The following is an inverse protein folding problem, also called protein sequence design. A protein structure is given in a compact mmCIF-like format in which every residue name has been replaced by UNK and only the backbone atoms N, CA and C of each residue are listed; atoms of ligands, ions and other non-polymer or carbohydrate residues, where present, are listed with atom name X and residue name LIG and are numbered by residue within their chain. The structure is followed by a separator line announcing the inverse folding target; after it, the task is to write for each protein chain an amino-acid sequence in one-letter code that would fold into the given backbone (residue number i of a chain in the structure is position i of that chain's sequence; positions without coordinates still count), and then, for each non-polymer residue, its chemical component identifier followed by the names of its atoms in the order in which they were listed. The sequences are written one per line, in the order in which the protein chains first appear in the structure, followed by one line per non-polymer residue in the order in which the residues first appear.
data_IF_135094221169
#
_entry.id   IF_135094221169
#
_cell.length_a   1.000
_cell.length_b   1.000
_cell.length_c   1.000
_cell.angle_alpha   90.00
_cell.angle_beta   90.00
_cell.angle_gamma   90.00
#
_symmetry.space_group_name_H-M   'P 1'
#
loop_
_entity.id
_entity.type
_entity.pdbx_description
1 polymer ?
#
# COMPACT_ATOMS: atom_id res chain seq x y z
N UNK A 1 -0.95 -0.53 -17.17
CA UNK A 1 -1.29 0.24 -15.55
C UNK A 1 -0.05 -1.04 -14.77
N UNK A 2 -0.04 -0.09 -13.67
CA UNK A 2 1.45 -0.12 -12.87
C UNK A 2 1.10 -0.90 -11.41
N UNK A 3 2.00 -1.73 -10.51
CA UNK A 3 2.01 -1.72 -9.72
C UNK A 3 3.14 -0.92 -9.00
N UNK A 4 2.22 -1.43 -7.25
CA UNK A 4 3.89 -0.15 -6.36
C UNK A 4 3.32 -0.91 -5.12
N UNK A 5 4.16 -1.64 -4.65
CA UNK A 5 4.83 -2.14 -3.34
C UNK A 5 5.40 -0.99 -2.54
N UNK A 6 4.68 -0.52 -1.36
CA UNK A 6 5.16 0.06 -0.06
C UNK A 6 5.05 -1.28 0.81
N UNK A 7 6.26 -1.47 1.40
CA UNK A 7 6.84 -2.01 2.45
C UNK A 7 7.12 -1.10 4.03
N UNK A 8 6.78 -1.87 5.36
CA UNK A 8 7.33 -1.20 5.90
C UNK A 8 8.36 -2.38 7.15
N UNK A 9 9.10 -2.02 7.22
CA UNK A 9 10.26 -2.76 8.55
C UNK A 9 10.07 -2.17 9.29
N UNK A 10 9.40 -3.23 10.28
CA UNK A 10 9.52 -2.60 12.29
C UNK A 10 10.67 -3.29 13.13
N UNK A 11 10.99 -4.28 12.33
CA UNK A 11 11.66 -5.17 13.76
C UNK A 11 11.43 -5.65 14.87
N UNK A 12 11.72 -4.70 16.07
CA UNK A 12 11.43 -4.81 17.57
C UNK A 12 10.00 -4.01 17.94
N UNK A 13 10.17 -2.83 16.62
CA UNK A 13 9.03 -1.98 17.10
C UNK A 13 7.45 -2.64 16.70
N UNK A 14 7.30 -3.87 15.80
CA UNK A 14 6.05 -4.06 15.56
C UNK A 14 4.98 -4.38 15.95
N UNK A 15 4.23 -4.27 15.91
CA UNK A 15 2.41 -4.06 16.45
C UNK A 15 1.38 -4.48 15.57
N UNK A 16 1.44 -5.79 15.70
CA UNK A 16 0.51 -6.43 14.63
C UNK A 16 -0.72 -5.64 14.81
N UNK A 17 -1.48 -5.50 15.63
CA UNK A 17 -2.86 -4.86 15.96
C UNK A 17 -2.77 -3.41 15.70
N UNK A 18 -1.96 -2.44 15.95
CA UNK A 18 -1.70 -1.49 15.01
C UNK A 18 -1.73 -1.18 14.13
N UNK A 19 -0.73 -1.95 13.09
CA UNK A 19 -0.97 -2.00 11.79
C UNK A 19 -2.12 -2.74 11.13
N UNK A 20 -3.01 -3.55 11.83
CA UNK A 20 -3.99 -4.35 11.16
C UNK A 20 -5.10 -3.03 11.24
N UNK A 21 -5.30 -1.95 12.67
CA UNK A 21 -6.23 -1.14 12.87
C UNK A 21 -6.14 0.29 12.02
N UNK A 22 -4.28 0.53 11.28
CA UNK A 22 -4.42 1.43 10.27
C UNK A 22 -5.15 1.10 8.74
N UNK A 23 -4.64 -0.36 8.50
CA UNK A 23 -5.58 -0.82 7.38
C UNK A 23 -6.83 -0.85 7.48
N UNK A 24 -7.38 -0.96 8.39
CA UNK A 24 -9.11 -1.12 8.74
C UNK A 24 -9.50 0.28 8.75
N UNK A 25 -8.51 1.35 9.37
CA UNK A 25 -9.10 2.85 9.45
C UNK A 25 -8.92 3.40 8.19
N UNK A 26 -7.78 3.33 7.06
CA UNK A 26 -7.66 3.90 5.93
C UNK A 26 -8.56 3.00 4.69
N UNK A 27 -8.85 1.94 5.06
CA UNK A 27 -9.62 1.82 3.36
C UNK A 27 -10.99 1.89 2.85
N UNK A 28 -11.44 3.27 3.85
CA UNK A 28 -12.45 3.83 3.13
C UNK A 28 -11.92 5.06 2.15
N UNK A 29 -11.08 5.70 2.56
CA UNK A 29 -10.13 6.35 1.72
C UNK A 29 -9.96 6.11 0.39
N UNK A 30 -9.81 4.57 -0.06
CA UNK A 30 -9.19 4.12 -0.97
C UNK A 30 -10.48 3.95 -1.98
N UNK A 31 -11.21 3.67 -1.29
CA UNK A 31 -12.88 3.14 -2.20
C UNK A 31 -12.97 3.85 -3.09
N UNK A 32 -13.01 4.09 -4.23
CA UNK A 32 -13.88 4.82 -5.71
C UNK A 32 -12.66 5.67 -5.57
N UNK A 33 -11.26 6.03 -5.19
CA UNK A 33 -9.87 6.19 -5.64
C UNK A 33 -9.83 6.27 -6.76
N UNK A 34 -10.11 8.00 -7.43
CA UNK A 34 -9.81 7.89 -8.87
C UNK A 34 -8.46 6.98 -9.56
N UNK A 35 -8.04 6.56 -10.28
CA UNK A 35 -7.03 6.17 -10.80
C UNK A 35 -6.30 5.08 -10.54
N UNK A 36 -6.72 4.48 -9.29
CA UNK A 36 -6.61 3.14 -8.33
C UNK A 36 -7.60 2.46 -8.45
N UNK A 37 -6.64 1.17 -9.06
CA UNK A 37 -7.42 -0.43 -9.57
C UNK A 37 -8.42 -1.06 -8.26
N UNK A 38 -6.81 -1.14 -7.74
CA UNK A 38 -7.07 -2.12 -6.56
C UNK A 38 -5.80 -1.61 -5.63
N UNK A 39 -6.32 -2.32 -4.06
CA UNK A 39 -5.32 -2.09 -2.87
C UNK A 39 -5.80 -3.13 -1.90
N UNK A 40 -4.67 -3.59 -1.76
CA UNK A 40 -4.53 -4.87 -0.94
C UNK A 40 -3.43 -4.30 0.62
N UNK A 41 -4.00 -4.39 1.78
CA UNK A 41 -3.55 -4.37 2.94
C UNK A 41 -3.19 -5.57 3.32
N UNK A 42 -1.80 -5.63 3.58
CA UNK A 42 -0.99 -7.14 4.24
C UNK A 42 -0.18 -6.53 5.53
N UNK A 43 0.01 -7.96 6.23
CA UNK A 43 0.74 -7.70 7.15
C UNK A 43 1.67 -9.41 7.47
N UNK A 44 3.12 -9.31 7.58
CA UNK A 44 3.79 -10.78 7.92
C UNK A 44 3.85 -9.91 9.16
N UNK A 45 3.54 -11.51 10.53
CA UNK A 45 3.66 -11.21 11.69
C UNK A 45 5.02 -11.97 11.75
N UNK A 46 5.76 -12.97 11.27
CA UNK A 46 7.00 -13.62 10.87
C UNK A 46 8.07 -12.47 10.45
N UNK A 47 7.97 -11.81 9.48
CA UNK A 47 8.95 -11.05 9.11
C UNK A 47 8.84 -9.32 10.10
N UNK A 48 7.67 -9.63 10.64
CA UNK A 48 7.47 -7.70 11.63
C UNK A 48 7.70 -6.91 10.05
N UNK A 49 6.64 -6.91 9.28
CA UNK A 49 6.49 -5.73 7.99
C UNK A 49 4.92 -6.18 7.74
N UNK A 50 4.46 -4.95 7.50
CA UNK A 50 3.58 -4.78 6.65
C UNK A 50 3.64 -4.38 4.86
N UNK A 51 3.26 -4.48 4.17
CA UNK A 51 3.58 -4.75 2.33
C UNK A 51 1.91 -4.05 1.92
N UNK A 52 1.98 -2.75 1.29
CA UNK A 52 0.29 -2.57 0.88
C UNK A 52 0.73 -2.59 -0.45
N UNK A 53 0.06 -3.11 -1.31
CA UNK A 53 0.19 -3.40 -2.66
C UNK A 53 -1.08 -2.45 -3.76
N UNK A 54 -0.45 -2.14 -4.31
CA UNK A 54 -1.62 -1.05 -5.44
C UNK A 54 -1.18 -1.25 -6.77
N UNK A 55 -2.00 -1.35 -7.11
CA UNK A 55 -2.79 -1.40 -9.12
C UNK A 55 -2.87 0.07 -9.15
N UNK A 56 -2.37 0.53 -9.54
CA UNK A 56 -3.06 1.81 -10.34
C UNK A 56 -3.14 1.92 -12.09
N UNK A 57 -3.85 2.83 -12.70
CA UNK A 57 -4.02 2.66 -13.84
C UNK A 57 -3.07 3.27 -15.01
N UNK A 58 -2.27 3.79 -14.18
CA UNK A 58 -1.02 4.34 -15.02
C UNK A 58 0.41 4.75 -14.18
N UNK A 59 0.89 5.04 -14.63
CA UNK A 59 2.52 5.60 -13.95
C UNK A 59 2.50 7.07 -13.65
N UNK A 60 1.59 7.93 -13.71
CA UNK A 60 1.44 9.51 -13.84
C UNK A 60 0.70 9.22 -12.95
N UNK A 61 -0.04 8.66 -12.38
CA UNK A 61 -1.13 8.69 -11.69
C UNK A 61 -0.73 8.18 -10.23
N UNK A 62 0.12 6.77 -10.50
CA UNK A 62 1.04 6.49 -8.77
C UNK A 62 2.15 7.09 -8.49
N UNK A 63 2.67 8.00 -9.69
CA UNK A 63 3.91 9.02 -9.34
C UNK A 63 2.80 10.35 -8.61
N UNK A 64 1.56 10.87 -8.71
CA UNK A 64 1.24 11.77 -8.77
C UNK A 64 0.61 11.57 -6.71
N UNK A 65 0.84 10.57 -6.63
CA UNK A 65 0.07 9.69 -5.26
C UNK A 65 1.52 9.44 -4.12
N UNK A 66 2.58 9.05 -4.87
CA UNK A 66 3.46 8.77 -3.78
C UNK A 66 4.20 10.11 -4.14
N UNK A 67 4.41 11.19 -4.03
CA UNK A 67 5.04 12.52 -3.80
C UNK A 67 4.80 12.36 -2.43
N UNK A 68 6.50 13.34 -2.31
CA UNK A 68 7.14 13.48 -1.18
C UNK A 68 6.23 13.96 -0.07
N UNK A 69 5.32 14.78 0.05
CA UNK A 69 3.95 14.87 0.99
C UNK A 69 3.29 13.60 1.79
N UNK A 70 3.21 12.99 0.09
CA UNK A 70 2.39 11.70 0.83
C UNK A 70 3.00 10.70 1.14
N UNK A 71 4.29 10.61 1.04
CA UNK A 71 5.08 9.85 1.47
C UNK A 71 5.51 9.91 2.80
N UNK A 72 5.26 11.23 3.26
CA UNK A 72 5.41 11.84 4.99
C UNK A 72 5.19 11.36 5.63
N UNK A 73 3.68 11.91 5.11
CA UNK A 73 2.40 11.13 5.75
C UNK A 73 1.71 10.21 6.05
N UNK A 74 2.60 8.95 5.18
CA UNK A 74 2.24 7.71 5.24
C UNK A 74 3.09 7.25 6.25
N UNK A 75 4.45 8.13 6.38
CA UNK A 75 5.14 7.61 7.09
C UNK A 75 5.17 8.17 8.23
N UNK A 76 4.43 9.12 8.48
CA UNK A 76 3.96 9.28 10.40
C UNK A 76 2.48 8.39 10.59
N UNK A 77 1.97 8.39 9.35
CA UNK A 77 0.95 7.20 9.84
C UNK A 77 1.17 6.20 10.21
N UNK A 78 2.49 5.43 9.62
CA UNK A 78 3.27 4.13 10.06
C UNK A 78 3.91 3.77 11.34
N UNK A 79 4.28 5.05 11.20
CA UNK A 79 5.56 5.26 12.20
C UNK A 79 7.16 4.54 11.74
N UNK A 80 6.95 4.29 10.28
CA UNK A 80 8.26 4.18 9.95
C UNK A 80 8.64 4.66 8.22
N UNK A 81 9.49 4.76 8.08
CA UNK A 81 9.56 5.52 6.42
C UNK A 81 9.07 4.14 5.63
N UNK A 82 8.83 3.52 4.26
CA UNK A 82 8.41 2.55 3.49
C UNK A 82 9.21 2.38 2.48
N UNK A 83 9.50 1.22 2.60
CA UNK A 83 10.32 1.13 0.30
C UNK A 83 9.19 1.21 0.32
N UNK A 84 9.57 1.68 -1.52
CA UNK A 84 8.11 1.96 -2.82
C UNK A 84 8.83 1.38 -3.24
N UNK A 85 8.28 0.21 -3.96
CA UNK A 85 9.05 -0.09 -5.27
C UNK A 85 7.79 -0.29 -6.74
N UNK A 86 7.84 0.42 -7.94
CA UNK A 86 7.01 0.41 -8.88
C UNK A 86 7.45 -0.43 -9.54
N UNK A 87 6.08 -1.21 -9.98
CA UNK A 87 6.41 -2.17 -11.29
C UNK A 87 5.59 -2.20 -11.95
N UNK A 88 5.95 -2.91 -13.24
CA UNK A 88 4.87 -3.05 -14.71
C UNK A 88 3.88 -4.35 -14.50
N UNK A 89 2.87 -4.02 -14.91
CA UNK A 89 2.50 -5.45 -14.96
C UNK A 89 2.23 -6.19 -16.00
N UNK A 90 2.69 -7.62 -16.11
CA UNK A 90 2.35 -7.93 -17.72
C UNK A 90 1.40 -8.35 -17.61
N UNK A 91 0.40 -8.95 -16.89
CA UNK A 91 -1.08 -9.38 -16.70
C UNK A 91 -1.75 -9.01 -15.67
N UNK A 92 -3.00 -8.80 -15.41
CA UNK A 92 -4.07 -8.87 -14.40
C UNK A 92 -4.81 -9.79 -14.68
N UNK A 93 -5.18 -11.01 -13.49
CA UNK A 93 -6.33 -11.76 -13.59
C UNK A 93 -7.33 -10.68 -12.32
N UNK A 94 -8.22 -10.93 -12.54
CA UNK A 94 -9.90 -10.90 -12.02
C UNK A 94 -10.78 -11.19 -12.12
N UNK A 95 -11.16 -12.34 -10.61
CA UNK A 95 -11.78 -13.23 -10.73
C UNK A 95 -13.18 -12.39 -10.05
N UNK A 96 -14.35 -12.28 -11.23
CA UNK A 96 -15.31 -11.67 -10.08
C UNK A 96 -16.22 -12.68 -9.49
N UNK A 97 -16.10 -12.16 -7.92
CA UNK A 97 -16.59 -13.03 -7.24
C UNK A 97 -17.63 -14.34 -7.50
N UNK A 98 -16.98 -15.37 -6.60
CA UNK A 98 -18.09 -16.51 -6.44
C UNK A 98 -18.93 -16.29 -5.37
#
# INVERSE_FOLDING_TARGET
MIGVFVRFRYGDDFDEQAVRHIAQTARAKFEGMAGLHSKAFTVDSARREATNFYVWDSDDVANAFFCNENLDRIAGLYGVRPDVKFVQIAALVENKGA
#
